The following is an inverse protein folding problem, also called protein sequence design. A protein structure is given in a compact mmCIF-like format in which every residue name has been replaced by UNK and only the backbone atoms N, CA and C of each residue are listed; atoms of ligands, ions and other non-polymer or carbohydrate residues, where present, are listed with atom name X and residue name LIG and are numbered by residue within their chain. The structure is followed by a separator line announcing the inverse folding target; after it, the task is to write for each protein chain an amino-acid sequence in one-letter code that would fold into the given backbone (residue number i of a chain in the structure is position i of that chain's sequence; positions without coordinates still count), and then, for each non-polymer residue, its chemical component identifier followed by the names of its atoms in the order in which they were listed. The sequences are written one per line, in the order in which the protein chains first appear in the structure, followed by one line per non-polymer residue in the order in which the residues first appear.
data_IF_653365150175
#
_entry.id   IF_653365150175
#
_cell.length_a   1.000
_cell.length_b   1.000
_cell.length_c   1.000
_cell.angle_alpha   90.00
_cell.angle_beta   90.00
_cell.angle_gamma   90.00
#
_symmetry.space_group_name_H-M   'P 1'
#
loop_
_entity.id
_entity.type
_entity.pdbx_description
1 polymer ?
#
# COMPACT_ATOMS: atom_id res chain seq x y z
N UNK A 1 -11.39 11.95 2.37
CA UNK A 1 -9.87 11.45 2.13
C UNK A 1 -9.35 10.73 2.91
N UNK A 2 -9.83 8.94 1.94
CA UNK A 2 -9.32 8.04 2.85
C UNK A 2 -8.70 7.84 3.73
N UNK A 3 -8.68 7.34 5.43
CA UNK A 3 -8.03 7.23 6.36
C UNK A 3 -6.69 6.24 6.23
N UNK A 4 -6.36 5.33 5.11
CA UNK A 4 -5.65 4.53 5.01
C UNK A 4 -4.59 5.41 4.11
N UNK A 5 -4.86 6.42 3.23
CA UNK A 5 -3.82 7.02 2.79
C UNK A 5 -3.03 8.03 3.02
N UNK A 6 -3.88 8.58 4.43
CA UNK A 6 -3.54 9.85 5.46
C UNK A 6 -2.68 9.46 5.95
N UNK A 7 -1.47 10.41 5.61
CA UNK A 7 -0.05 10.15 6.61
C UNK A 7 1.32 9.64 5.62
N UNK A 8 0.75 8.67 5.16
CA UNK A 8 1.87 8.64 4.16
C UNK A 8 2.44 9.17 3.66
N UNK A 9 4.53 9.23 3.33
CA UNK A 9 5.01 9.96 2.93
C UNK A 9 5.01 9.98 1.35
N UNK A 10 5.43 10.43 0.19
CA UNK A 10 5.33 9.81 -1.04
C UNK A 10 5.65 8.63 -1.41
N UNK A 11 7.32 8.08 -0.64
CA UNK A 11 7.65 6.79 -1.24
C UNK A 11 6.34 6.08 -0.94
N UNK A 12 6.22 5.71 0.21
CA UNK A 12 5.13 4.59 0.88
C UNK A 12 4.06 4.86 -0.06
N UNK A 13 3.65 6.44 -0.27
CA UNK A 13 2.13 6.40 -1.19
C UNK A 13 2.49 5.74 -3.07
N UNK A 14 3.83 5.77 -3.12
CA UNK A 14 4.35 5.11 -5.07
C UNK A 14 4.30 4.02 -4.25
N UNK A 15 4.62 2.98 -2.87
CA UNK A 15 4.59 1.86 -2.89
C UNK A 15 2.86 1.08 -2.68
N UNK A 16 2.02 2.18 -2.38
CA UNK A 16 0.90 2.00 -2.22
C UNK A 16 0.35 1.75 -3.94
N UNK A 17 0.33 2.87 -4.43
CA UNK A 17 -0.43 2.93 -6.09
C UNK A 17 0.04 2.62 -6.78
N UNK A 18 1.39 2.16 -7.05
CA UNK A 18 2.37 0.99 -7.60
C UNK A 18 1.67 -0.75 -7.74
N UNK A 19 0.74 -0.60 -8.80
CA UNK A 19 -0.30 -2.11 -8.45
C UNK A 19 0.09 -3.05 -9.68
N UNK A 20 0.95 -2.63 -10.94
CA UNK A 20 1.34 -3.64 -11.91
C UNK A 20 2.32 -3.89 -11.79
N UNK A 21 2.50 -5.23 -12.22
CA UNK A 21 3.71 -6.13 -12.16
C UNK A 21 4.67 -6.62 -10.63
N UNK A 22 5.72 -6.75 -10.86
CA UNK A 22 6.18 -7.22 -9.50
C UNK A 22 7.36 -5.63 -9.43
N UNK A 23 6.58 -5.54 -7.69
CA UNK A 23 7.59 -4.55 -7.17
C UNK A 23 8.49 -4.56 -6.16
N UNK A 24 9.22 -4.08 -6.01
CA UNK A 24 10.45 -4.39 -4.69
C UNK A 24 10.77 -2.99 -3.64
N UNK A 25 10.47 -2.91 -2.52
CA UNK A 25 9.91 -1.77 -1.95
C UNK A 25 11.34 -2.02 -0.45
N UNK A 26 12.28 -1.33 -1.19
CA UNK A 26 13.43 -1.23 -0.02
C UNK A 26 12.82 -0.09 1.63
N UNK A 27 13.14 -0.68 2.31
CA UNK A 27 12.38 0.18 3.57
C UNK A 27 13.53 -0.13 4.76
N UNK A 28 13.70 0.30 5.45
CA UNK A 28 15.13 1.00 6.64
C UNK A 28 13.85 0.00 7.71
N UNK A 29 14.72 0.10 9.08
CA UNK A 29 13.74 0.00 10.49
C UNK A 29 12.76 1.13 10.95
N UNK A 30 11.60 0.75 11.45
CA UNK A 30 10.99 2.12 11.79
C UNK A 30 10.46 2.91 10.53
N UNK A 31 10.82 2.86 9.13
CA UNK A 31 10.14 3.48 8.35
C UNK A 31 9.05 2.75 8.20
N UNK A 32 7.86 2.81 8.97
CA UNK A 32 6.52 2.52 8.36
C UNK A 32 6.42 1.36 7.67
N UNK A 33 6.58 0.25 7.42
CA UNK A 33 6.88 -1.26 5.98
C UNK A 33 5.23 -1.38 6.15
N UNK A 34 5.00 -1.80 8.13
CA UNK A 34 3.40 -2.49 7.99
C UNK A 34 2.62 -1.44 7.85
N UNK A 35 2.60 -0.03 7.66
CA UNK A 35 1.62 1.04 7.16
C UNK A 35 1.33 1.26 6.12
N UNK A 36 2.26 0.93 5.32
CA UNK A 36 2.39 1.24 3.88
C UNK A 36 1.70 -0.23 3.26
N UNK A 37 2.22 -1.60 3.40
CA UNK A 37 1.73 -2.74 3.62
C UNK A 37 0.30 -2.92 3.42
N UNK A 38 -0.36 -2.39 4.89
CA UNK A 38 -2.09 -2.58 5.24
C UNK A 38 -2.78 -1.58 4.20
N UNK A 39 -2.21 0.09 4.21
CA UNK A 39 -2.36 0.47 3.23
C UNK A 39 -2.36 0.59 1.50
N UNK A 40 -1.69 -0.56 1.29
CA UNK A 40 -1.91 -0.66 -0.03
C UNK A 40 -2.87 -2.32 -0.03
N UNK A 41 -2.98 -3.12 1.04
CA UNK A 41 -4.38 -3.88 1.32
C UNK A 41 -5.28 -3.08 1.20
N UNK A 42 -5.72 -2.20 1.76
CA UNK A 42 -7.37 -1.07 1.68
C UNK A 42 -7.12 -0.76 0.31
N UNK A 43 -6.17 -0.24 -0.24
CA UNK A 43 -5.87 0.53 -2.06
C UNK A 43 -6.07 -0.79 -2.77
N UNK A 44 -5.96 -2.09 -2.55
CA UNK A 44 -6.24 -2.89 -3.38
C UNK A 44 -7.86 -2.90 -3.27
N UNK A 45 -8.11 -3.18 -2.15
CA UNK A 45 -9.71 -3.69 -1.53
C UNK A 45 -10.73 -2.58 -2.33
N UNK A 46 -10.26 -1.77 -1.43
CA UNK A 46 -11.24 -0.32 -1.74
C UNK A 46 -11.60 0.29 -3.01
N UNK A 47 -10.11 1.01 -3.44
CA UNK A 47 -10.36 1.66 -5.01
C UNK A 47 -9.80 0.80 -5.33
N UNK A 48 -9.29 -0.64 -5.87
CA UNK A 48 -9.75 -0.98 -7.30
C UNK A 48 -10.35 -2.05 -7.03
N UNK A 49 -11.22 -2.68 -6.26
CA UNK A 49 -12.24 -3.93 -6.19
C UNK A 49 -11.58 -4.79 -6.50
N UNK A 50 -10.30 -5.19 -5.63
CA UNK A 50 -9.67 -6.34 -6.01
C UNK A 50 -10.48 -7.27 -4.72
N UNK A 51 -11.08 -8.16 -4.81
CA UNK A 51 -11.60 -8.82 -3.83
C UNK A 51 -10.47 -9.72 -2.95
N UNK A 52 -11.28 -9.21 -1.38
CA UNK A 52 -9.83 -9.63 -0.49
C UNK A 52 -9.06 -10.83 -0.59
N UNK A 53 -10.06 -12.36 -0.54
CA UNK A 53 -9.24 -13.21 -1.28
C UNK A 53 -8.49 -13.57 -1.98
N UNK A 54 -8.23 -12.57 -3.06
CA UNK A 54 -7.19 -12.79 -4.04
C UNK A 54 -6.14 -11.67 -3.66
N UNK A 55 -5.70 -11.01 -2.79
CA UNK A 55 -4.64 -10.40 -1.91
C UNK A 55 -3.77 -11.44 -0.96
N UNK A 56 -2.67 -11.40 -0.86
CA UNK A 56 -1.91 -12.12 -0.56
C UNK A 56 -0.56 -11.80 0.33
#
# INVERSE_FOLDING_TARGET
MEDYLTGLNPEQLEAVQTTEGAIRVLAGAGTGKTRALTSRYCYLADMLGVAPKNIV
#
